data_IF_391959487435
#
_entry.id   IF_391959487435
#
_cell.length_a   1.000
_cell.length_b   1.000
_cell.length_c   1.000
_cell.angle_alpha   90.00
_cell.angle_beta   90.00
_cell.angle_gamma   90.00
#
_symmetry.space_group_name_H-M   'P 1'
#
loop_
_entity.id
_entity.type
_entity.pdbx_description
1 polymer ?
#
# COMPACT_ATOMS: atom_id res chain seq x y z
N UNK A 1 2.44 5.52 19.68
CA UNK A 1 3.24 4.55 18.67
C UNK A 1 4.28 3.63 19.23
N UNK A 2 4.84 2.77 19.16
CA UNK A 2 6.05 2.52 19.21
C UNK A 2 7.00 2.22 17.79
N UNK A 3 7.94 2.19 18.43
CA UNK A 3 8.99 2.54 17.15
C UNK A 3 8.65 1.05 16.92
N UNK A 4 8.73 0.07 17.30
CA UNK A 4 8.42 -1.58 16.67
C UNK A 4 7.04 -1.55 15.99
N UNK A 5 6.03 -1.48 16.68
CA UNK A 5 5.18 -0.77 15.65
C UNK A 5 5.31 0.13 13.80
N UNK A 6 5.75 0.88 14.33
CA UNK A 6 6.62 1.50 13.28
C UNK A 6 7.05 0.78 12.15
N UNK A 7 8.32 -0.08 12.80
CA UNK A 7 8.72 -0.88 11.88
C UNK A 7 8.25 -2.03 11.31
N UNK A 8 7.29 -2.65 12.04
CA UNK A 8 6.24 -3.59 11.63
C UNK A 8 5.35 -2.81 9.87
N UNK A 9 5.17 -1.87 10.43
CA UNK A 9 4.15 -0.74 9.52
C UNK A 9 4.74 -0.97 8.06
N UNK A 10 6.22 -0.66 8.52
CA UNK A 10 7.39 -0.21 7.16
C UNK A 10 7.74 -1.79 6.64
N UNK A 11 7.56 -2.95 7.11
CA UNK A 11 7.83 -3.71 6.67
C UNK A 11 6.34 -4.48 5.91
N UNK A 12 5.57 -4.53 6.50
CA UNK A 12 4.01 -4.87 5.69
C UNK A 12 3.99 -3.55 4.77
N UNK A 13 4.53 -2.62 4.34
CA UNK A 13 4.60 -1.85 3.09
C UNK A 13 5.36 -2.72 1.96
N UNK A 14 7.13 -3.08 2.66
CA UNK A 14 8.23 -3.82 1.79
C UNK A 14 7.78 -5.15 1.40
N UNK A 15 6.81 -5.84 2.11
CA UNK A 15 6.41 -7.18 2.08
C UNK A 15 5.40 -7.22 0.69
N UNK A 16 4.47 -6.07 0.88
CA UNK A 16 3.34 -6.45 -0.17
C UNK A 16 3.80 -6.81 -1.85
N UNK A 17 3.45 -7.75 -2.19
CA UNK A 17 3.56 -7.51 -3.57
C UNK A 17 3.07 -6.56 -4.41
N UNK A 18 1.93 -5.90 -4.28
CA UNK A 18 1.06 -4.75 -4.86
C UNK A 18 2.47 -3.58 -4.68
N UNK A 19 2.75 -3.44 -3.82
CA UNK A 19 3.24 -2.15 -3.58
C UNK A 19 4.03 -1.47 -4.86
N UNK A 20 4.46 0.11 -5.07
CA UNK A 20 5.09 0.65 -6.18
C UNK A 20 7.18 0.26 -5.84
N UNK A 21 7.03 -0.20 -6.51
CA UNK A 21 8.92 -0.66 -7.07
C UNK A 21 9.28 1.00 -6.06
N UNK A 22 8.92 2.06 -6.67
CA UNK A 22 9.63 3.25 -5.59
C UNK A 22 9.27 2.80 -4.09
N UNK A 23 7.87 2.58 -3.36
CA UNK A 23 7.93 1.92 -2.10
C UNK A 23 8.58 1.80 -1.34
N UNK A 24 8.85 0.09 -2.45
CA UNK A 24 9.33 -0.84 -2.08
C UNK A 24 10.78 -0.42 -1.66
N UNK A 25 11.61 0.59 -2.49
CA UNK A 25 12.69 0.75 -2.12
C UNK A 25 13.30 2.11 -0.55
N UNK A 26 12.14 3.20 -0.92
CA UNK A 26 11.61 3.50 0.09
C UNK A 26 11.99 3.26 1.69
N UNK A 27 10.71 2.21 1.76
CA UNK A 27 10.37 1.24 2.88
C UNK A 27 11.86 0.38 2.93
N UNK A 28 12.52 0.12 2.33
CA UNK A 28 14.03 -0.74 2.40
C UNK A 28 15.02 0.24 3.05
N UNK A 29 15.14 1.57 2.11
CA UNK A 29 16.04 2.23 3.33
C UNK A 29 15.94 3.13 4.58
N UNK A 30 14.59 3.21 4.60
CA UNK A 30 13.99 3.78 6.29
C UNK A 30 14.46 2.18 6.69
N UNK A 31 14.08 0.72 6.76
CA UNK A 31 14.55 -0.29 7.32
C UNK A 31 16.07 -0.26 7.77
N UNK A 32 16.81 0.48 6.66
CA UNK A 32 18.37 0.22 6.46
C UNK A 32 18.73 1.07 7.50
N UNK A 33 18.40 2.07 7.71
CA UNK A 33 18.24 3.69 8.37
C UNK A 33 18.16 3.13 10.12
N UNK A 34 17.71 2.50 10.18
CA UNK A 34 17.88 2.28 11.67
C UNK A 34 18.50 2.14 12.92
N UNK A 35 18.21 2.89 13.65
CA UNK A 35 18.87 3.73 14.76
C UNK A 35 19.63 5.12 14.65
N UNK A 36 19.31 5.14 13.23
CA UNK A 36 20.16 6.77 12.66
C UNK A 36 18.78 8.06 12.66
N UNK A 37 19.77 9.39 12.51
CA UNK A 37 18.78 10.33 11.92
C UNK A 37 18.09 10.73 10.74
N UNK A 38 18.88 9.71 9.83
CA UNK A 38 18.38 9.47 8.42
C UNK A 38 16.92 9.27 8.62
N UNK A 39 17.04 8.22 9.68
CA UNK A 39 15.83 7.41 9.76
C UNK A 39 14.40 7.99 10.29
N UNK A 40 14.92 9.16 11.52
CA UNK A 40 13.96 9.95 11.70
C UNK A 40 13.65 10.83 10.65
N UNK A 41 14.12 11.60 9.53
CA UNK A 41 14.31 12.47 8.56
C UNK A 41 13.10 11.30 7.01
N UNK A 42 13.13 9.94 7.11
CA UNK A 42 12.31 9.37 6.35
C UNK A 42 11.21 9.49 6.55
N UNK A 43 11.33 9.12 7.89
CA UNK A 43 9.85 8.87 8.87
C UNK A 43 8.49 10.23 8.67
N UNK A 44 8.86 11.27 8.64
CA UNK A 44 8.46 12.59 7.98
C UNK A 44 7.95 12.58 6.80
N UNK A 45 8.56 11.24 5.95
CA UNK A 45 8.23 11.02 4.16
C UNK A 45 6.96 10.19 4.18
N UNK A 46 7.10 9.18 5.52
CA UNK A 46 6.47 8.14 5.40
C UNK A 46 4.88 8.37 4.88
N UNK A 47 4.14 9.02 5.87
CA UNK A 47 2.48 9.19 5.38
C UNK A 47 2.43 9.40 4.03
N UNK A 48 3.41 10.58 3.22
CA UNK A 48 3.21 10.98 1.84
C UNK A 48 3.48 9.47 1.13
N UNK A 49 4.35 8.90 1.22
CA UNK A 49 4.73 7.89 0.26
C UNK A 49 3.53 6.69 0.54
N UNK A 50 2.94 6.38 1.77
CA UNK A 50 1.82 6.17 2.06
C UNK A 50 0.59 5.98 0.94
N UNK A 51 0.59 7.67 0.92
CA UNK A 51 -0.74 7.84 0.14
C UNK A 51 -0.49 7.87 -1.44
N UNK A 52 0.56 7.85 -1.72
CA UNK A 52 1.16 7.46 -3.10
C UNK A 52 1.04 5.71 -3.85
N UNK A 53 1.08 4.90 -2.66
CA UNK A 53 0.93 4.06 -2.53
C UNK A 53 -0.63 3.08 -2.87
N UNK A 54 -1.58 3.68 -2.42
CA UNK A 54 -2.51 3.01 -2.29
C UNK A 54 -3.75 3.56 -3.14
N UNK A 55 -4.48 2.89 -3.93
CA UNK A 55 -5.43 2.85 -4.77
C UNK A 55 -6.92 3.29 -4.88
N UNK A 56 -7.81 4.27 -4.88
CA UNK A 56 -9.21 4.17 -5.06
C UNK A 56 -9.87 2.85 -5.35
N UNK A 57 -10.79 2.40 -4.85
CA UNK A 57 -11.54 0.92 -5.32
C UNK A 57 -12.00 1.07 -6.95
N UNK A 58 -12.42 2.62 -7.04
CA UNK A 58 -12.71 2.92 -8.46
C UNK A 58 -11.28 2.53 -9.64
N UNK A 59 -10.41 3.07 -9.21
CA UNK A 59 -8.83 2.76 -9.55
C UNK A 59 -8.75 1.43 -10.03
N UNK A 60 -8.52 0.35 -9.29
CA UNK A 60 -8.76 -1.19 -8.68
C UNK A 60 -9.46 -1.62 -9.69
N UNK A 61 -10.99 -0.83 -9.84
CA UNK A 61 -12.07 -1.72 -10.96
C UNK A 61 -11.25 -1.46 -12.14
N UNK A 62 -11.36 -0.03 -12.43
CA UNK A 62 -10.78 0.02 -14.14
C UNK A 62 -9.56 -0.93 -14.53
N UNK A 63 -8.60 -0.63 -13.38
CA UNK A 63 -7.62 -1.54 -13.82
C UNK A 63 -7.97 -3.41 -13.89
N UNK A 64 -8.57 -3.77 -13.37
CA UNK A 64 -9.10 -4.96 -13.17
C UNK A 64 -9.92 -5.38 -14.48
N UNK A 65 -10.21 -4.55 -15.00
CA UNK A 65 -11.16 -4.77 -16.24
C UNK A 65 -10.55 -4.52 -17.36
N UNK A 66 -9.14 -4.03 -17.43
CA UNK A 66 -8.51 -3.65 -18.84
C UNK A 66 -7.83 -4.81 -19.07
N UNK A 67 -7.10 -4.80 -20.54
CA UNK A 67 -6.24 -5.78 -20.99
C UNK A 67 -5.30 -6.00 -20.45
N UNK A 68 -4.29 -4.79 -19.80
CA UNK A 68 -3.30 -5.36 -19.08
C UNK A 68 -3.35 -5.99 -17.72
N UNK A 69 -4.71 -5.69 -17.09
CA UNK A 69 -5.05 -6.71 -15.78
C UNK A 69 -5.04 -8.18 -16.38
N UNK A 70 -5.48 -8.02 -17.36
CA UNK A 70 -5.39 -9.65 -18.03
C UNK A 70 -4.31 -10.44 -18.68
N UNK A 71 -3.04 -9.68 -19.45
CA UNK A 71 -1.83 -9.46 -19.21
C UNK A 71 -1.10 -10.29 -18.40
N UNK A 72 -0.96 -9.22 -17.15
CA UNK A 72 -0.60 -9.31 -15.74
C UNK A 72 -0.80 -10.47 -15.07
N UNK A 73 -2.44 -10.93 -14.69
CA UNK A 73 -2.43 -11.53 -13.57
C UNK A 73 -3.50 -13.20 -14.47
N UNK A 74 -3.70 -12.93 -15.88
CA UNK A 74 -4.35 -13.92 -16.47
C UNK A 74 -5.84 -13.91 -16.52
N UNK A 75 -6.58 -14.14 -17.21
CA UNK A 75 -8.00 -14.05 -17.94
C UNK A 75 -8.79 -14.29 -16.14
N UNK A 76 -8.45 -15.45 -15.67
CA UNK A 76 -9.19 -15.55 -14.35
C UNK A 76 -8.88 -14.73 -13.35
N UNK A 77 -7.43 -14.50 -13.14
CA UNK A 77 -6.92 -13.60 -11.99
C UNK A 77 -7.65 -12.31 -12.06
N UNK A 78 -7.90 -11.59 -13.35
CA UNK A 78 -8.50 -10.54 -14.04
C UNK A 78 -10.01 -10.23 -13.23
N UNK A 79 -10.39 -11.15 -13.51
CA UNK A 79 -12.32 -11.35 -13.27
C UNK A 79 -12.29 -11.58 -12.16
N UNK A 80 -11.25 -12.01 -11.17
CA UNK A 80 -11.66 -12.66 -9.46
C UNK A 80 -11.51 -11.31 -9.21
N UNK A 81 -10.53 -10.54 -9.79
CA UNK A 81 -9.71 -8.72 -8.85
C UNK A 81 -11.40 -8.30 -9.03
N UNK A 82 -11.64 -8.02 -10.50
CA UNK A 82 -12.70 -7.18 -10.82
C UNK A 82 -14.03 -7.20 -9.81
N UNK A 83 -14.07 -9.13 -9.71
CA UNK A 83 -15.30 -9.14 -9.04
C UNK A 83 -15.00 -8.59 -7.62
N UNK A 84 -13.75 -9.08 -6.82
CA UNK A 84 -13.90 -8.91 -5.68
C UNK A 84 -13.71 -7.46 -5.30
N UNK A 85 -13.21 -6.31 -6.22
CA UNK A 85 -13.53 -4.90 -5.88
C UNK A 85 -14.75 -4.57 -6.19
N UNK A 86 -15.68 -4.65 -7.03
CA UNK A 86 -17.33 -4.27 -6.84
C UNK A 86 -17.62 -5.09 -5.69
N UNK A 87 -17.54 -6.06 -5.57
CA UNK A 87 -18.66 -6.42 -4.18
C UNK A 87 -17.96 -5.55 -2.62
N UNK A 88 -16.54 -5.57 -2.41
CA UNK A 88 -16.25 -4.18 -1.45
C UNK A 88 -16.64 -2.82 -1.92
N UNK A 89 -16.65 -2.34 -2.97
CA UNK A 89 -17.36 -1.76 -3.62
C UNK A 89 -18.59 -1.34 -2.78
N UNK A 90 -19.61 -2.48 -2.94
CA UNK A 90 -21.00 -2.48 -2.50
C UNK A 90 -21.28 -2.22 -1.27
N UNK A 91 -19.90 -2.81 -0.38
CA UNK A 91 -20.10 -2.63 0.75
C UNK A 91 -19.30 -1.55 1.47
N UNK A 92 -19.27 -0.37 0.61
CA UNK A 92 -19.14 0.95 1.16
C UNK A 92 -17.20 1.00 0.94
N UNK A 93 -16.47 0.15 0.80
CA UNK A 93 -14.99 0.53 0.45
C UNK A 93 -14.73 1.85 -0.29
N UNK A 94 -13.85 2.59 0.29
CA UNK A 94 -13.12 3.61 -1.10
C UNK A 94 -11.96 3.41 -1.74
N UNK A 95 -11.09 2.44 -0.50
CA UNK A 95 -10.07 1.94 -1.19
C UNK A 95 -9.80 0.70 -1.35
N UNK A 96 -9.07 0.26 -2.44
CA UNK A 96 -8.84 -1.22 -2.99
C UNK A 96 -8.24 -2.27 -1.53
N UNK A 97 -8.35 -3.36 -1.28
CA UNK A 97 -7.89 -4.01 -0.18
C UNK A 97 -6.95 -5.23 -0.36
N UNK A 98 -5.89 -4.54 -1.11
CA UNK A 98 -4.83 -5.53 -1.51
C UNK A 98 -3.80 -5.40 -0.44
N UNK A 99 -2.82 -6.13 -0.35
CA UNK A 99 -1.83 -5.93 0.26
C UNK A 99 -1.35 -4.63 0.76
N UNK A 100 -0.51 -4.11 -0.33
CA UNK A 100 -0.16 -3.14 -0.65
C UNK A 100 -1.10 -1.94 -0.24
N UNK A 101 -2.45 -1.91 -0.44
CA UNK A 101 -2.99 -0.72 0.41
C UNK A 101 -3.23 -1.12 1.74
N UNK A 102 -3.82 -2.16 2.16
CA UNK A 102 -3.89 -2.20 3.52
C UNK A 102 -2.85 -1.78 4.11
N UNK A 103 -1.60 -2.17 4.06
CA UNK A 103 -0.16 -1.49 4.85
C UNK A 103 -0.04 0.06 4.71
N UNK A 104 -0.51 0.50 3.11
CA UNK A 104 -0.59 2.25 3.29
C UNK A 104 -1.69 2.74 4.33
N UNK A 105 -2.84 2.34 4.16
CA UNK A 105 -3.79 2.73 4.60
C UNK A 105 -4.22 2.79 6.17
N UNK A 106 -2.99 1.89 6.51
CA UNK A 106 -2.65 2.17 8.06
C UNK A 106 -1.64 2.52 8.62
N UNK A 107 -0.84 3.12 7.94
CA UNK A 107 -0.02 4.40 7.91
C UNK A 107 -0.82 5.32 8.02
N UNK A 108 -1.36 5.97 7.00
CA UNK A 108 -2.27 6.63 6.85
C UNK A 108 -3.16 6.78 7.96
N UNK A 109 -3.74 5.91 8.25
CA UNK A 109 -4.79 6.34 9.81
C UNK A 109 -3.90 6.42 10.82
N UNK A 110 -3.01 6.30 11.01
CA UNK A 110 -1.81 6.76 12.19
C UNK A 110 -0.99 8.27 12.26
N UNK A 111 -1.57 8.72 11.17
CA UNK A 111 0.05 9.70 10.30
C UNK A 111 -0.22 10.67 11.80
N UNK A 112 -1.34 11.31 12.44
CA UNK A 112 -0.96 12.65 13.20
C UNK A 112 0.07 11.76 14.63
N UNK A 113 0.52 10.69 14.52
CA UNK A 113 1.17 9.80 15.88
C UNK A 113 2.59 9.59 14.66
N UNK A 114 2.56 9.30 13.50
CA UNK A 114 3.69 9.84 13.09
C UNK A 114 4.48 11.03 12.72
N UNK A 115 3.51 11.79 12.21
CA UNK A 115 3.99 13.28 11.35
C UNK A 115 4.20 13.59 12.41
#
# INVERSE_FOLDING_TARGET
MTHTQLTQLVQALLDAPQSNPKVKEFAQFWLDAEGTEKQAELTKQLVSVAEQNIALIDETIGFAGSELATQILGKEGAANLLQHAKDIKAKGAEFCDCDACVASKNIIDLKAEIA
#
